data_IF_069282578524
#
_entry.id   IF_069282578524
#
_cell.length_a   1.000
_cell.length_b   1.000
_cell.length_c   1.000
_cell.angle_alpha   90.00
_cell.angle_beta   90.00
_cell.angle_gamma   90.00
#
_symmetry.space_group_name_H-M   'P 1'
#
loop_
_entity.id
_entity.type
_entity.pdbx_description
1 polymer ?
#
# COMPACT_ATOMS: atom_id res chain seq x y z
N UNK A 1 19.62 -8.96 -6.35
CA UNK A 1 19.42 -10.43 -5.99
C UNK A 1 18.11 -11.17 -6.72
N UNK A 2 18.85 -12.41 -6.52
CA UNK A 2 18.09 -13.62 -6.93
C UNK A 2 16.70 -14.20 -5.96
N UNK A 3 15.81 -13.71 -6.65
CA UNK A 3 14.24 -14.09 -5.73
C UNK A 3 13.83 -15.71 -5.42
N UNK A 4 14.60 -16.05 -6.43
CA UNK A 4 14.06 -17.93 -6.72
C UNK A 4 14.70 -18.45 -6.05
N UNK A 5 15.51 -18.01 -5.57
CA UNK A 5 16.68 -19.06 -4.54
C UNK A 5 15.73 -19.07 -3.11
N UNK A 6 14.72 -17.87 -2.78
CA UNK A 6 13.88 -17.84 -1.63
C UNK A 6 12.67 -18.19 -1.55
N UNK A 7 12.33 -19.31 -0.45
CA UNK A 7 10.71 -20.19 -0.94
C UNK A 7 9.88 -18.77 -0.42
N UNK A 8 8.44 -19.15 -1.24
CA UNK A 8 7.30 -18.04 -0.86
C UNK A 8 7.37 -18.15 0.72
N UNK A 9 6.36 -17.07 1.09
CA UNK A 9 5.88 -17.41 2.89
C UNK A 9 4.32 -17.17 2.53
N UNK A 10 3.57 -18.20 2.85
CA UNK A 10 3.00 -18.20 3.22
C UNK A 10 2.10 -17.26 3.58
N UNK A 11 2.68 -16.95 4.56
CA UNK A 11 1.96 -15.87 5.72
C UNK A 11 1.52 -14.48 4.89
N UNK A 12 3.06 -14.38 4.36
CA UNK A 12 3.01 -13.16 3.60
C UNK A 12 2.11 -13.06 2.51
N UNK A 13 1.93 -13.94 1.58
CA UNK A 13 1.39 -13.58 0.34
C UNK A 13 0.13 -13.75 1.24
N UNK A 14 -0.65 -14.40 1.87
CA UNK A 14 -2.31 -14.41 2.45
C UNK A 14 -2.21 -12.94 2.89
N UNK A 15 -1.26 -12.39 3.42
CA UNK A 15 -1.39 -10.98 4.46
C UNK A 15 -1.81 -9.87 3.14
N UNK A 16 -0.87 -10.18 2.51
CA UNK A 16 -0.83 -9.47 0.90
C UNK A 16 -2.48 -9.39 0.11
N UNK A 17 -2.75 -10.77 0.32
CA UNK A 17 -4.11 -11.06 -0.57
C UNK A 17 -5.05 -10.62 -0.06
N UNK A 18 -5.42 -10.28 1.71
CA UNK A 18 -6.16 -9.66 2.27
C UNK A 18 -6.11 -8.27 1.93
N UNK A 19 -4.89 -7.69 2.25
CA UNK A 19 -4.82 -6.17 1.70
C UNK A 19 -5.74 -5.78 0.32
N UNK A 20 -5.31 -6.41 -0.72
CA UNK A 20 -5.31 -6.73 -2.09
C UNK A 20 -6.97 -6.98 -1.64
N UNK A 21 -7.79 -7.73 -1.29
CA UNK A 21 -8.80 -7.72 -1.49
C UNK A 21 -9.68 -6.48 -0.87
N UNK A 22 -9.14 -5.92 0.51
CA UNK A 22 -9.57 -4.87 1.08
C UNK A 22 -9.87 -3.81 -0.05
N UNK A 23 -9.06 -3.61 -0.94
CA UNK A 23 -8.65 -2.18 -2.18
C UNK A 23 -10.20 -2.21 -2.86
N UNK A 24 -10.67 -0.99 -3.31
CA UNK A 24 -11.77 -1.05 -3.45
C UNK A 24 -13.02 -0.63 -2.85
N UNK A 25 -12.86 -1.53 -1.55
CA UNK A 25 -13.97 -1.41 -0.48
C UNK A 25 -13.98 -0.03 0.63
N UNK A 26 -13.70 0.74 0.46
CA UNK A 26 -12.87 2.06 0.94
C UNK A 26 -14.11 2.21 2.32
N UNK A 27 -15.33 2.79 1.73
CA UNK A 27 -16.28 3.14 2.50
C UNK A 27 -17.36 2.26 3.50
N UNK A 28 -17.66 1.02 3.14
CA UNK A 28 -18.05 0.29 3.40
C UNK A 28 -17.50 -1.42 3.90
N UNK A 29 -16.04 -1.60 3.99
CA UNK A 29 -15.24 -2.52 4.02
C UNK A 29 -15.83 -4.10 3.25
N UNK A 30 -15.35 -4.57 4.28
CA UNK A 30 -16.04 -6.22 3.71
C UNK A 30 -15.70 -7.07 5.24
N UNK A 31 -17.22 -7.91 4.93
CA UNK A 31 -17.21 -9.30 6.52
C UNK A 31 -15.61 -9.94 6.12
N UNK A 32 -15.41 -10.46 7.52
CA UNK A 32 -14.62 -11.42 6.99
C UNK A 32 -14.38 -12.95 6.32
N UNK A 33 -15.59 -13.44 6.09
CA UNK A 33 -16.19 -14.10 4.93
C UNK A 33 -16.22 -14.28 4.00
N UNK A 34 -16.36 -12.28 3.26
CA UNK A 34 -15.92 -11.75 1.95
C UNK A 34 -15.01 -11.97 1.51
N UNK A 35 -14.12 -11.76 2.78
CA UNK A 35 -12.37 -11.53 2.80
C UNK A 35 -11.44 -12.79 2.65
N UNK A 36 -12.50 -14.02 3.41
CA UNK A 36 -11.87 -15.13 3.27
C UNK A 36 -12.27 -15.83 1.83
N UNK A 37 -12.94 -15.43 1.66
CA UNK A 37 -13.49 -15.88 -0.32
C UNK A 37 -12.37 -15.37 -1.10
N UNK A 38 -12.47 -14.16 -1.23
CA UNK A 38 -11.13 -13.13 -2.52
C UNK A 38 -10.02 -13.35 -1.71
N UNK A 39 -9.38 -13.86 -0.80
CA UNK A 39 -8.19 -14.11 -0.45
C UNK A 39 -7.65 -15.86 -0.25
N UNK A 40 -8.47 -16.31 -0.68
CA UNK A 40 -8.51 -17.59 -0.44
C UNK A 40 -7.71 -18.48 0.47
N UNK A 41 -8.15 -17.66 1.82
CA UNK A 41 -7.65 -18.57 2.98
C UNK A 41 -8.90 -18.64 4.16
N UNK A 42 -8.57 -19.51 5.14
CA UNK A 42 -9.80 -19.94 5.41
C UNK A 42 -10.08 -18.69 7.10
N UNK A 43 -11.64 -18.92 7.76
CA UNK A 43 -11.99 -17.74 8.41
C UNK A 43 -11.03 -17.61 9.79
N UNK A 44 -10.51 -18.61 9.91
CA UNK A 44 -9.56 -18.71 11.42
C UNK A 44 -7.91 -17.71 10.69
N UNK A 45 -7.69 -18.12 9.78
CA UNK A 45 -6.60 -17.08 9.14
C UNK A 45 -6.79 -16.00 8.67
N UNK A 46 -7.91 -15.67 7.94
CA UNK A 46 -8.49 -13.92 8.22
C UNK A 46 -8.18 -13.18 9.79
N UNK A 47 -9.01 -13.70 10.37
CA UNK A 47 -9.22 -13.25 12.08
C UNK A 47 -7.79 -13.05 12.28
N UNK A 48 -6.85 -14.02 12.45
CA UNK A 48 -5.55 -13.82 12.92
C UNK A 48 -4.78 -12.56 12.55
N UNK A 49 -4.72 -12.68 10.98
CA UNK A 49 -4.31 -11.95 9.89
C UNK A 49 -4.97 -10.08 10.40
N UNK A 50 -6.52 -10.50 10.63
CA UNK A 50 -7.23 -8.74 11.21
C UNK A 50 -6.74 -8.04 12.10
N UNK A 51 -6.36 -8.79 12.69
CA UNK A 51 -6.04 -8.77 13.94
C UNK A 51 -4.22 -7.94 13.80
N UNK A 52 -3.54 -8.95 13.66
CA UNK A 52 -2.28 -7.86 12.87
C UNK A 52 -2.31 -6.54 12.48
N UNK A 53 -2.67 -6.58 11.33
CA UNK A 53 -3.13 -5.31 10.30
C UNK A 53 -3.72 -4.67 10.98
N UNK A 54 -4.92 -4.60 12.00
CA UNK A 54 -5.34 -3.57 12.59
C UNK A 54 -4.46 -2.91 13.50
N UNK A 55 -3.65 -3.62 14.84
CA UNK A 55 -2.34 -3.29 15.24
C UNK A 55 -1.26 -2.61 14.64
N UNK A 56 -1.19 -2.69 13.43
CA UNK A 56 -0.44 -1.84 12.49
C UNK A 56 -0.96 -0.77 11.84
N UNK A 57 -2.67 -0.57 12.05
CA UNK A 57 -3.27 0.67 11.31
C UNK A 57 -3.06 0.21 9.56
N UNK A 58 -2.88 -0.77 9.15
CA UNK A 58 -3.50 -1.40 8.17
C UNK A 58 -4.81 -1.66 7.79
N UNK A 59 -5.27 -2.01 9.01
CA UNK A 59 -6.35 -2.57 8.60
C UNK A 59 -7.13 -1.97 9.36
N UNK A 60 -8.68 -1.45 9.47
CA UNK A 60 -9.69 -0.49 10.42
C UNK A 60 -10.87 -1.19 9.99
N UNK A 61 -11.77 -0.92 11.41
CA UNK A 61 -12.98 -1.22 10.99
C UNK A 61 -13.41 -0.38 10.50
N UNK A 62 -14.43 -0.63 9.37
CA UNK A 62 -15.69 0.28 8.89
C UNK A 62 -16.84 0.78 9.67
N UNK A 63 -17.47 1.73 9.33
CA UNK A 63 -18.86 2.66 10.00
C UNK A 63 -19.58 1.09 10.24
N UNK A 64 -19.81 0.18 9.14
CA UNK A 64 -20.60 -0.67 9.40
C UNK A 64 -19.82 -1.98 10.41
N UNK A 65 -20.72 -1.97 11.39
CA UNK A 65 -20.23 -2.88 12.49
C UNK A 65 -20.07 -3.87 11.69
N UNK A 66 -18.84 -5.44 12.06
CA UNK A 66 -18.56 -6.38 11.58
C UNK A 66 -17.67 -6.29 10.43
N UNK A 67 -17.33 -5.18 9.78
CA UNK A 67 -16.85 -5.21 8.56
C UNK A 67 -15.53 -4.19 8.39
N UNK A 68 -14.47 -4.49 7.87
CA UNK A 68 -13.51 -4.09 7.67
C UNK A 68 -12.91 -3.60 6.41
N UNK A 69 -11.89 -2.37 6.64
CA UNK A 69 -11.75 -2.06 5.57
C UNK A 69 -10.14 -1.41 5.83
N UNK A 70 -9.63 -0.84 4.17
CA UNK A 70 -7.83 -0.52 4.71
C UNK A 70 -7.68 0.85 5.61
N UNK A 71 -6.79 0.60 6.55
CA UNK A 71 -6.61 1.57 7.42
C UNK A 71 -5.44 3.18 6.93
N UNK A 72 -5.61 3.92 7.50
CA UNK A 72 -4.45 4.61 6.60
C UNK A 72 -3.39 4.92 6.72
N UNK A 73 -2.63 3.58 7.77
CA UNK A 73 -1.33 3.71 7.69
C UNK A 73 -1.07 3.05 6.16
N UNK A 74 -1.43 2.21 5.21
CA UNK A 74 -1.66 1.68 4.20
C UNK A 74 -1.35 2.71 3.15
N UNK A 75 -2.39 3.73 3.18
CA UNK A 75 -2.37 4.57 2.23
C UNK A 75 -1.31 5.76 2.72
N UNK A 76 -0.91 6.15 3.58
CA UNK A 76 0.07 7.01 4.42
C UNK A 76 1.54 6.38 3.60
N UNK A 77 1.54 5.39 3.39
CA UNK A 77 2.63 5.01 3.20
C UNK A 77 2.98 5.00 1.16
N UNK A 78 1.97 4.69 0.62
CA UNK A 78 2.04 4.83 -0.52
C UNK A 78 1.84 6.26 -0.96
N UNK A 79 0.91 6.87 -0.17
CA UNK A 79 1.45 8.58 -0.15
C UNK A 79 2.77 9.44 -0.37
N UNK A 80 3.44 8.91 1.25
CA UNK A 80 4.52 9.14 1.21
C UNK A 80 5.78 9.12 0.00
N UNK A 81 5.49 7.45 -0.79
CA UNK A 81 6.66 7.45 -2.02
C UNK A 81 5.91 8.32 -3.16
N UNK A 82 4.42 8.91 -3.50
CA UNK A 82 4.23 9.76 -4.39
C UNK A 82 4.47 10.95 -4.02
N UNK A 83 4.99 11.33 -2.99
CA UNK A 83 5.32 13.06 -2.73
C UNK A 83 6.38 12.71 -2.83
N UNK A 84 7.28 11.82 -2.51
CA UNK A 84 8.70 11.91 -2.83
C UNK A 84 9.35 11.38 -4.68
N UNK A 85 8.25 10.73 -5.29
CA UNK A 85 8.86 11.45 -6.66
C UNK A 85 8.44 12.51 -7.12
N UNK A 86 7.27 13.30 -6.38
CA UNK A 86 7.40 14.41 -7.00
C UNK A 86 8.62 15.57 -6.58
N UNK A 87 8.85 15.36 -5.50
CA UNK A 87 9.80 16.17 -4.79
C UNK A 87 10.98 15.81 -6.49
N UNK A 88 11.34 14.34 -6.66
CA UNK A 88 12.68 14.07 -7.42
C UNK A 88 12.33 14.99 -8.89
N UNK A 89 10.76 14.73 -9.19
CA UNK A 89 10.69 15.40 -10.57
C UNK A 89 10.81 16.94 -10.22
N UNK A 90 10.57 17.52 -9.39
CA UNK A 90 10.92 19.18 -8.97
C UNK A 90 12.17 19.37 -9.05
N UNK A 91 13.12 18.59 -8.73
CA UNK A 91 14.43 18.92 -8.14
C UNK A 91 15.26 18.78 -9.97
N UNK A 92 14.66 17.20 -10.78
CA UNK A 92 15.34 17.18 -11.74
C UNK A 92 15.31 18.47 -12.64
N UNK A 93 13.74 19.11 -12.83
CA UNK A 93 13.32 19.95 -13.63
C UNK A 93 14.11 21.22 -13.13
N UNK A 94 14.37 21.68 -11.87
CA UNK A 94 14.95 22.53 -11.75
C UNK A 94 16.36 22.57 -12.02
N UNK A 95 16.73 20.95 -11.98
CA UNK A 95 18.68 20.91 -12.91
C UNK A 95 18.75 21.06 -14.00
N UNK A 96 17.60 20.78 -14.66
CA UNK A 96 17.05 20.68 -16.54
C UNK A 96 17.53 22.05 -16.53
N UNK A 97 16.45 23.26 -15.80
CA UNK A 97 16.35 24.49 -16.11
C UNK A 97 17.58 25.61 -15.77
N UNK A 98 18.76 24.83 -14.97
CA UNK A 98 20.12 25.34 -14.96
C UNK A 98 21.05 25.06 -16.17
N UNK A 99 20.82 23.89 -16.04
CA UNK A 99 21.89 23.17 -17.30
C UNK A 99 20.97 23.41 -18.89
N UNK A 100 20.18 24.04 -18.99
CA UNK A 100 19.88 24.62 -20.41
C UNK A 100 20.28 26.02 -20.72
N UNK A 101 20.39 26.67 -19.47
CA UNK A 101 20.40 28.44 -20.01
C UNK A 101 22.19 28.26 -20.58
N UNK A 102 21.59 29.18 -21.65
CA UNK A 102 22.91 29.66 -22.54
C UNK A 102 23.60 30.00 -21.49
N UNK A 103 24.77 29.72 -21.89
CA UNK A 103 26.42 30.64 -21.10
C UNK A 103 25.77 32.26 -21.38
N UNK A 104 25.74 33.29 -20.72
CA UNK A 104 26.08 34.71 -20.80
C UNK A 104 27.59 35.22 -21.99
N UNK A 105 27.57 35.53 -22.82
CA UNK A 105 28.93 35.15 -23.43
C UNK A 105 28.77 37.02 -23.55
N UNK A 106 29.63 37.69 -22.57
CA UNK A 106 29.87 38.82 -23.11
C UNK A 106 31.50 39.01 -23.96
N UNK A 107 31.45 39.67 -24.56
CA UNK A 107 32.69 39.57 -25.80
C UNK A 107 33.25 41.00 -26.07
#
# INVERSE_FOLDING_TARGET
MDIDRYPDSEAVDRALRVIEALSGNAVNGMSPGDIARSAKATPAQVTRLLAQLIRRGVVETSRTEGRYRLGPAIVQLARAHEIDLARAERELAEMRQRYSRTPTTTD
#
